data_IF_489182508917
#
_entry.id   IF_489182508917
#
_cell.length_a   1.000
_cell.length_b   1.000
_cell.length_c   1.000
_cell.angle_alpha   90.00
_cell.angle_beta   90.00
_cell.angle_gamma   90.00
#
_symmetry.space_group_name_H-M   'P 1'
#
loop_
_entity.id
_entity.type
_entity.pdbx_description
1 polymer ?
#
# COMPACT_ATOMS: atom_id res chain seq x y z
N UNK A 1 -49.91 49.31 37.54
CA UNK A 1 -48.33 48.82 37.90
C UNK A 1 -48.08 47.55 37.79
N UNK A 2 -47.64 46.80 36.73
CA UNK A 2 -47.36 45.71 36.49
C UNK A 2 -46.15 45.41 35.55
N UNK A 3 -45.34 45.12 36.40
CA UNK A 3 -43.98 44.52 35.94
C UNK A 3 -43.97 43.32 34.84
N UNK A 4 -43.90 42.96 33.48
CA UNK A 4 -43.69 42.16 33.13
C UNK A 4 -42.39 41.52 32.78
N UNK A 5 -42.19 40.05 33.60
CA UNK A 5 -40.82 40.04 33.11
C UNK A 5 -41.05 38.37 32.42
N UNK A 6 -40.20 39.03 30.86
CA UNK A 6 -40.37 38.08 29.94
C UNK A 6 -39.29 37.32 29.86
N UNK A 7 -38.37 35.94 29.94
CA UNK A 7 -37.48 35.04 29.94
C UNK A 7 -37.17 34.89 28.91
N UNK A 8 -35.59 35.03 28.80
CA UNK A 8 -34.69 34.92 27.62
C UNK A 8 -34.75 32.78 27.92
N UNK A 9 -35.12 32.13 27.04
CA UNK A 9 -34.94 30.61 26.85
C UNK A 9 -35.01 30.00 25.87
N UNK A 10 -33.62 30.26 24.59
CA UNK A 10 -33.47 29.79 23.39
C UNK A 10 -32.40 29.95 22.87
N UNK A 11 -31.16 29.56 23.51
CA UNK A 11 -30.17 28.93 22.21
C UNK A 11 -29.29 28.22 22.70
N UNK A 12 -29.62 26.80 23.62
CA UNK A 12 -28.54 25.52 23.88
C UNK A 12 -28.94 24.34 22.92
N UNK A 13 -29.98 24.43 21.83
CA UNK A 13 -30.33 23.28 21.10
C UNK A 13 -29.33 23.07 19.98
N UNK A 14 -29.19 24.66 19.62
CA UNK A 14 -28.50 24.41 18.25
C UNK A 14 -26.77 24.17 18.22
N UNK A 15 -26.34 23.86 19.58
CA UNK A 15 -24.83 23.58 19.15
C UNK A 15 -24.19 22.37 19.03
N UNK A 16 -25.24 21.64 20.23
CA UNK A 16 -25.21 19.94 19.99
C UNK A 16 -25.43 19.34 19.08
N UNK A 17 -26.52 19.59 17.95
CA UNK A 17 -26.92 19.21 16.93
C UNK A 17 -25.62 19.61 15.69
N UNK A 18 -24.86 20.75 15.97
CA UNK A 18 -24.17 21.03 14.66
C UNK A 18 -22.79 19.50 15.20
N UNK A 19 -22.64 19.83 16.11
CA UNK A 19 -21.85 18.87 16.60
C UNK A 19 -21.90 16.92 16.31
N UNK A 20 -22.76 16.88 16.51
CA UNK A 20 -23.32 15.43 16.07
C UNK A 20 -23.02 15.39 14.71
N UNK A 21 -24.05 16.16 13.95
CA UNK A 21 -23.94 16.21 12.53
C UNK A 21 -22.01 16.30 11.74
N UNK A 22 -21.40 16.73 12.51
CA UNK A 22 -20.36 16.99 12.30
C UNK A 22 -19.64 15.20 12.09
N UNK A 23 -19.93 14.76 13.20
CA UNK A 23 -19.00 13.34 13.44
C UNK A 23 -19.49 12.11 12.33
N UNK A 24 -20.80 12.61 12.32
CA UNK A 24 -21.43 11.35 11.58
C UNK A 24 -20.94 11.73 10.34
N UNK A 25 -20.65 12.92 9.90
CA UNK A 25 -20.44 12.96 8.43
C UNK A 25 -18.31 12.65 8.40
N UNK A 26 -18.10 12.82 9.60
CA UNK A 26 -16.66 12.36 9.33
C UNK A 26 -16.68 10.43 9.30
N UNK A 27 -17.62 10.23 10.06
CA UNK A 27 -17.76 8.77 10.75
C UNK A 27 -18.00 8.19 8.99
N UNK A 28 -18.87 8.93 8.11
CA UNK A 28 -19.65 8.35 6.91
C UNK A 28 -17.86 8.38 5.86
N UNK A 29 -17.28 9.45 6.03
CA UNK A 29 -16.34 9.55 5.24
C UNK A 29 -15.17 8.55 5.46
N UNK A 30 -15.15 8.23 6.41
CA UNK A 30 -14.14 6.86 6.52
C UNK A 30 -14.57 5.62 6.65
N UNK A 31 -15.94 5.50 6.48
CA UNK A 31 -16.54 4.42 6.22
C UNK A 31 -16.19 4.38 4.52
N UNK A 32 -16.53 5.43 3.54
CA UNK A 32 -16.52 5.63 2.52
C UNK A 32 -15.14 5.24 1.93
N UNK A 33 -13.72 5.55 2.66
CA UNK A 33 -12.74 5.54 2.74
C UNK A 33 -12.02 3.61 2.88
N UNK A 34 -12.75 3.28 3.71
CA UNK A 34 -12.67 1.78 3.92
C UNK A 34 -13.12 1.41 2.73
N UNK A 35 -14.65 1.04 1.91
CA UNK A 35 -15.13 1.08 0.54
C UNK A 35 -14.32 1.00 -0.21
N UNK A 36 -13.89 1.86 -0.76
CA UNK A 36 -13.07 2.41 -1.59
C UNK A 36 -11.41 1.47 -1.41
N UNK A 37 -11.00 1.39 -0.30
CA UNK A 37 -9.91 0.28 -0.41
C UNK A 37 -10.00 -1.02 -0.49
N UNK A 38 -11.33 -1.45 -0.20
CA UNK A 38 -11.63 -3.20 -0.47
C UNK A 38 -11.46 -3.30 -1.78
N UNK A 39 -12.04 -1.81 -2.37
CA UNK A 39 -12.65 -2.02 -4.18
C UNK A 39 -11.06 -2.44 -5.05
N UNK A 40 -10.28 -1.15 -4.44
CA UNK A 40 -8.89 -1.52 -5.00
C UNK A 40 -8.31 -2.67 -4.79
N UNK A 41 -8.65 -3.22 -3.84
CA UNK A 41 -7.07 -4.49 -3.00
C UNK A 41 -8.09 -5.63 -3.78
N UNK A 42 -9.28 -5.52 -4.05
CA UNK A 42 -10.22 -6.32 -4.83
C UNK A 42 -10.09 -6.81 -6.57
N UNK A 43 -9.53 -5.11 -6.80
CA UNK A 43 -9.56 -5.03 -8.52
C UNK A 43 -8.96 -6.08 -9.26
N UNK A 44 -9.27 -6.60 -10.30
CA UNK A 44 -8.37 -7.47 -11.16
C UNK A 44 -7.56 -7.43 -11.08
N UNK A 45 -6.79 -6.21 -11.09
CA UNK A 45 -4.95 -6.24 -11.03
C UNK A 45 -4.72 -5.62 -9.65
N UNK A 46 -5.23 -5.59 -8.20
CA UNK A 46 -5.18 -5.18 -7.81
C UNK A 46 -4.39 -6.27 -7.05
N UNK A 47 -4.00 -6.05 -5.44
CA UNK A 47 -2.78 -6.51 -4.29
C UNK A 47 -3.67 -8.13 -4.74
N UNK A 48 -4.61 -8.81 -4.24
CA UNK A 48 -5.30 -9.87 -4.27
C UNK A 48 -5.05 -10.95 -5.50
N UNK A 49 -4.71 -9.87 -6.40
CA UNK A 49 -4.35 -11.31 -7.81
C UNK A 49 -3.42 -11.47 -7.87
N UNK A 50 -2.28 -11.14 -6.86
CA UNK A 50 -0.87 -11.73 -7.13
C UNK A 50 -0.74 -12.95 -6.73
N UNK A 51 -0.41 -13.91 -7.65
CA UNK A 51 -0.05 -15.64 -7.35
C UNK A 51 1.56 -15.57 -7.72
N UNK A 52 2.69 -14.93 -7.85
CA UNK A 52 3.56 -14.98 -7.76
C UNK A 52 4.85 -13.85 -8.22
N UNK A 53 5.89 -13.98 -7.64
CA UNK A 53 6.97 -13.38 -7.75
C UNK A 53 8.48 -14.31 -8.20
N UNK A 54 8.96 -13.97 -9.17
CA UNK A 54 9.50 -14.87 -9.80
C UNK A 54 11.15 -13.94 -9.83
N UNK A 55 12.44 -14.28 -9.63
CA UNK A 55 13.22 -13.40 -9.81
C UNK A 55 14.38 -14.23 -10.60
N UNK A 56 14.23 -13.26 -11.45
CA UNK A 56 15.44 -13.58 -12.78
C UNK A 56 16.62 -14.13 -12.27
N UNK A 57 17.66 -14.86 -13.41
CA UNK A 57 18.91 -15.24 -13.19
C UNK A 57 19.08 -14.05 -14.48
N UNK A 58 20.42 -13.65 -14.22
CA UNK A 58 21.39 -13.34 -15.45
C UNK A 58 21.43 -14.65 -16.62
N UNK A 59 21.29 -14.08 -18.02
CA UNK A 59 20.98 -14.48 -18.90
C UNK A 59 19.50 -15.88 -19.38
N UNK A 60 19.03 -16.59 -19.89
CA UNK A 60 17.56 -16.94 -20.20
C UNK A 60 17.10 -17.54 -19.01
N UNK A 61 15.83 -17.14 -19.24
CA UNK A 61 14.91 -17.70 -18.03
C UNK A 61 14.32 -18.39 -18.96
N UNK A 62 13.90 -19.88 -19.35
CA UNK A 62 12.66 -20.54 -19.86
C UNK A 62 11.76 -20.34 -18.48
N UNK A 63 10.35 -19.74 -19.22
CA UNK A 63 9.04 -19.34 -18.65
C UNK A 63 7.82 -19.93 -19.14
N UNK A 64 7.10 -20.99 -17.97
CA UNK A 64 6.10 -21.27 -18.23
C UNK A 64 5.35 -22.16 -17.11
N UNK A 65 3.85 -22.68 -17.30
CA UNK A 65 4.00 -23.57 -16.09
C UNK A 65 4.17 -24.93 -16.04
N UNK A 66 4.53 -25.84 -17.03
CA UNK A 66 5.67 -26.81 -17.07
C UNK A 66 6.82 -27.14 -16.01
N UNK A 67 6.96 -27.95 -15.53
CA UNK A 67 8.34 -27.89 -14.12
C UNK A 67 9.32 -28.13 -14.69
N UNK A 68 9.65 -28.46 -16.27
CA UNK A 68 10.77 -28.24 -16.86
C UNK A 68 11.53 -26.82 -17.51
N UNK A 69 10.75 -25.38 -16.75
CA UNK A 69 11.08 -24.47 -16.92
C UNK A 69 12.09 -23.85 -15.78
N UNK A 70 12.79 -22.79 -16.30
CA UNK A 70 13.12 -22.05 -14.68
C UNK A 70 12.56 -21.21 -14.25
N UNK A 71 11.40 -20.91 -14.93
CA UNK A 71 10.48 -19.95 -14.08
C UNK A 71 8.87 -21.19 -14.18
N UNK A 72 8.40 -21.51 -13.04
CA UNK A 72 7.39 -22.03 -12.91
C UNK A 72 6.31 -21.56 -12.88
N UNK A 73 5.30 -20.87 -13.95
CA UNK A 73 4.26 -20.46 -13.30
C UNK A 73 3.10 -20.76 -12.66
N UNK A 74 2.43 -20.43 -11.68
CA UNK A 74 0.94 -20.97 -10.96
C UNK A 74 -0.13 -20.98 -12.33
N UNK A 75 -0.05 -20.34 -13.52
CA UNK A 75 -1.16 -20.27 -14.39
C UNK A 75 -0.21 -20.44 -15.95
N UNK A 76 -1.23 -20.33 -17.09
CA UNK A 76 -0.87 -19.86 -18.23
C UNK A 76 -0.21 -21.32 -19.25
N UNK A 77 0.39 -21.24 -19.93
CA UNK A 77 0.41 -21.84 -21.14
C UNK A 77 1.72 -22.90 -20.63
N UNK A 78 1.78 -24.47 -20.54
CA UNK A 78 3.21 -25.40 -20.28
C UNK A 78 4.76 -24.79 -20.81
N UNK A 79 4.45 -24.23 -22.06
CA UNK A 79 5.99 -23.58 -22.32
C UNK A 79 5.21 -21.72 -22.57
N UNK A 80 5.58 -20.53 -22.08
CA UNK A 80 5.23 -19.33 -22.31
C UNK A 80 5.80 -18.46 -23.23
N UNK A 81 7.57 -18.70 -22.44
CA UNK A 81 8.59 -18.39 -23.81
C UNK A 81 9.82 -18.22 -22.76
N UNK A 82 10.79 -17.49 -22.98
CA UNK A 82 12.00 -17.16 -22.67
C UNK A 82 12.09 -15.98 -22.41
N UNK A 83 12.62 -15.27 -21.06
CA UNK A 83 12.85 -14.09 -20.48
C UNK A 83 14.41 -13.90 -20.55
N UNK A 84 14.78 -13.12 -21.44
CA UNK A 84 16.75 -12.96 -20.93
C UNK A 84 16.58 -11.82 -20.23
N UNK A 85 17.60 -11.45 -19.25
CA UNK A 85 18.15 -10.54 -17.91
C UNK A 85 19.63 -10.69 -19.21
N UNK A 86 19.89 -9.72 -19.65
CA UNK A 86 21.43 -8.86 -20.03
C UNK A 86 22.48 -8.33 -18.63
N UNK A 87 23.15 -8.64 -18.75
CA UNK A 87 24.40 -7.82 -17.84
C UNK A 87 24.28 -6.53 -17.55
N UNK A 88 23.45 -5.84 -18.69
CA UNK A 88 23.21 -4.26 -18.40
C UNK A 88 22.02 -4.14 -17.75
N UNK A 89 21.11 -5.30 -17.15
CA UNK A 89 20.08 -5.01 -16.82
C UNK A 89 18.50 -4.99 -17.49
N UNK A 90 18.87 -4.97 -18.71
CA UNK A 90 17.71 -4.98 -19.88
C UNK A 90 17.20 -6.33 -19.90
N UNK A 91 16.31 -6.24 -19.91
CA UNK A 91 15.42 -7.74 -20.00
C UNK A 91 14.52 -7.84 -21.99
N UNK A 92 14.35 -8.59 -22.23
CA UNK A 92 13.88 -9.26 -23.24
C UNK A 92 12.90 -10.97 -23.05
N UNK A 93 11.76 -10.13 -23.78
CA UNK A 93 11.12 -11.69 -24.03
C UNK A 93 11.35 -12.25 -25.43
N UNK A 94 11.15 -13.49 -25.63
CA UNK A 94 10.77 -14.13 -26.78
C UNK A 94 9.40 -15.14 -26.39
N UNK A 95 8.02 -14.78 -27.18
CA UNK A 95 6.87 -15.73 -26.55
C UNK A 95 7.30 -16.92 -27.55
N UNK A 96 7.06 -18.23 -27.02
CA UNK A 96 7.05 -19.69 -27.80
C UNK A 96 5.40 -19.22 -28.93
N UNK A 97 5.86 -19.74 -30.22
CA UNK A 97 5.03 -20.04 -30.56
C UNK A 97 3.76 -20.67 -30.67
N UNK A 98 2.51 -20.09 -30.80
CA UNK A 98 1.10 -20.88 -29.95
C UNK A 98 1.00 -20.65 -28.43
N UNK A 99 1.57 -19.50 -27.44
CA UNK A 99 1.55 -19.48 -26.46
C UNK A 99 0.25 -18.74 -26.33
N UNK A 100 -0.14 -17.97 -27.05
CA UNK A 100 -1.36 -17.29 -27.16
C UNK A 100 -0.96 -16.01 -26.04
N UNK A 101 0.34 -15.54 -25.91
CA UNK A 101 0.50 -14.54 -24.91
C UNK A 101 0.34 -13.31 -26.08
N UNK A 102 -0.20 -12.48 -25.38
CA UNK A 102 0.13 -10.83 -25.82
C UNK A 102 1.34 -10.08 -25.07
N UNK A 103 1.82 -8.80 -25.29
CA UNK A 103 2.89 -8.27 -24.88
C UNK A 103 2.32 -7.02 -25.13
N UNK A 104 1.40 -6.23 -23.99
CA UNK A 104 0.86 -4.93 -24.13
C UNK A 104 -0.81 -4.88 -24.83
N UNK A 105 -1.04 -6.34 -24.64
CA UNK A 105 -2.40 -6.30 -25.33
C UNK A 105 -2.08 -6.83 -26.86
N UNK A 106 -0.65 -6.95 -27.44
CA UNK A 106 -0.50 -7.13 -29.02
C UNK A 106 0.18 -8.27 -28.83
N UNK A 107 -0.22 -9.24 -30.23
CA UNK A 107 0.07 -10.17 -30.53
C UNK A 107 1.90 -10.57 -31.37
N UNK A 108 3.05 -9.97 -30.31
CA UNK A 108 4.18 -10.10 -30.74
C UNK A 108 4.98 -11.09 -30.46
N UNK A 109 5.96 -11.47 -30.91
CA UNK A 109 7.14 -12.50 -30.67
C UNK A 109 8.24 -12.51 -30.14
N UNK A 110 8.65 -11.17 -30.39
CA UNK A 110 9.33 -10.66 -29.15
C UNK A 110 9.55 -8.79 -28.55
N UNK A 111 9.75 -8.82 -27.38
CA UNK A 111 9.99 -7.61 -27.08
C UNK A 111 10.33 -7.08 -25.67
N UNK A 112 10.81 -5.88 -25.54
CA UNK A 112 11.71 -5.52 -24.35
C UNK A 112 10.50 -5.12 -23.24
N UNK A 113 11.16 -5.54 -22.27
CA UNK A 113 10.30 -5.71 -20.99
C UNK A 113 11.02 -4.50 -19.91
N UNK A 114 10.17 -3.53 -20.06
CA UNK A 114 10.82 -2.15 -18.66
C UNK A 114 9.84 -2.89 -17.75
N UNK A 115 10.63 -2.83 -16.73
CA UNK A 115 10.09 -3.05 -15.17
C UNK A 115 9.50 -1.92 -14.50
N UNK A 116 8.55 -1.92 -13.53
CA UNK A 116 8.03 -0.87 -12.77
C UNK A 116 8.77 0.46 -12.34
N UNK A 117 10.33 0.25 -12.25
CA UNK A 117 11.11 1.17 -11.57
C UNK A 117 11.74 2.21 -12.80
N UNK A 118 11.72 1.62 -13.80
CA UNK A 118 12.32 2.67 -14.91
C UNK A 118 10.99 2.68 -16.17
N UNK A 119 9.47 2.57 -16.27
CA UNK A 119 8.87 2.71 -16.63
C UNK A 119 8.11 4.44 -16.68
N UNK A 120 8.70 5.19 -15.33
CA UNK A 120 8.02 6.66 -15.43
C UNK A 120 6.69 6.53 -14.98
N UNK A 121 6.06 7.26 -15.97
CA UNK A 121 4.95 7.90 -15.88
C UNK A 121 3.80 6.80 -16.77
N UNK A 122 4.47 5.54 -16.68
CA UNK A 122 3.97 4.87 -18.09
C UNK A 122 3.69 3.51 -16.87
N UNK A 123 3.04 2.91 -17.70
CA UNK A 123 3.16 1.52 -17.15
C UNK A 123 3.82 0.10 -17.20
N UNK A 124 4.61 0.14 -16.58
CA UNK A 124 6.15 -1.20 -17.08
C UNK A 124 5.16 -2.46 -17.81
N UNK A 125 5.81 -3.03 -19.14
CA UNK A 125 5.87 -3.71 -20.58
C UNK A 125 4.93 -5.01 -19.80
N UNK A 126 3.46 -5.38 -19.89
CA UNK A 126 2.54 -6.27 -19.27
C UNK A 126 2.86 -7.36 -20.46
N UNK A 127 3.03 -8.63 -19.96
CA UNK A 127 2.41 -9.77 -20.63
C UNK A 127 1.48 -10.37 -20.16
N UNK A 128 0.54 -11.17 -20.76
CA UNK A 128 -0.82 -11.20 -20.47
C UNK A 128 -0.99 -13.06 -21.25
N UNK A 129 -1.44 -13.58 -20.72
CA UNK A 129 -2.31 -14.58 -20.83
C UNK A 129 -2.93 -15.73 -20.16
N UNK A 130 -4.08 -15.74 -20.79
CA UNK A 130 -5.85 -16.19 -20.18
C UNK A 130 -5.97 -15.15 -19.39
N UNK A 131 -6.64 -15.50 -17.91
CA UNK A 131 -6.86 -15.20 -17.03
C UNK A 131 -5.55 -14.11 -16.08
N UNK A 132 -4.01 -14.61 -16.65
CA UNK A 132 -2.97 -14.04 -16.09
C UNK A 132 -1.93 -13.52 -16.57
N UNK A 133 -1.29 -12.74 -15.92
CA UNK A 133 -0.33 -11.56 -16.48
C UNK A 133 1.02 -11.47 -15.80
N UNK A 134 2.02 -11.17 -16.06
CA UNK A 134 2.94 -10.68 -14.95
C UNK A 134 3.50 -9.41 -15.82
N UNK A 135 4.24 -8.44 -14.84
CA UNK A 135 5.02 -7.63 -15.45
C UNK A 135 6.51 -7.76 -14.86
N UNK A 136 7.50 -7.17 -15.35
CA UNK A 136 8.97 -7.22 -14.65
C UNK A 136 8.87 -6.04 -13.44
N UNK A 137 9.46 -6.34 -12.67
CA UNK A 137 10.13 -5.04 -11.26
C UNK A 137 11.68 -5.69 -11.33
N UNK A 138 12.10 -4.12 -10.21
CA UNK A 138 13.44 -3.70 -9.75
C UNK A 138 12.98 -3.65 -8.67
N UNK A 139 13.72 -4.08 -7.43
CA UNK A 139 14.30 -4.14 -6.16
C UNK A 139 15.63 -3.60 -5.95
N UNK A 140 16.53 -2.80 -5.86
CA UNK A 140 17.62 -2.56 -5.64
C UNK A 140 18.60 -3.84 -6.59
N UNK A 141 18.23 -3.38 -8.22
CA UNK A 141 19.01 -4.33 -9.15
C UNK A 141 18.62 -5.49 -9.23
N UNK A 142 17.81 -6.36 -8.44
CA UNK A 142 16.78 -7.74 -8.56
C UNK A 142 15.99 -7.49 -9.19
N UNK A 143 16.03 -8.33 -10.68
CA UNK A 143 14.82 -8.06 -11.57
C UNK A 143 14.11 -9.40 -11.23
N UNK A 144 12.79 -8.96 -11.33
CA UNK A 144 11.90 -10.09 -10.77
C UNK A 144 10.59 -10.36 -12.05
N UNK A 145 9.71 -11.24 -11.95
CA UNK A 145 8.45 -10.64 -12.58
C UNK A 145 7.41 -11.33 -11.87
N UNK A 146 6.57 -10.36 -11.26
CA UNK A 146 5.47 -10.23 -10.42
C UNK A 146 3.97 -10.56 -11.43
N UNK A 147 3.68 -11.54 -11.13
CA UNK A 147 2.27 -12.67 -11.84
C UNK A 147 1.20 -12.31 -11.04
N UNK A 148 0.03 -12.04 -11.68
CA UNK A 148 -0.95 -11.78 -11.06
C UNK A 148 -2.14 -12.08 -11.95
N UNK A 149 -3.00 -12.89 -11.68
CA UNK A 149 -4.38 -14.03 -11.74
C UNK A 149 -5.59 -12.78 -11.56
N UNK A 150 -6.16 -12.45 -12.30
CA UNK A 150 -7.47 -12.04 -12.05
C UNK A 150 -8.50 -13.27 -11.29
N UNK A 151 -8.77 -14.94 -11.64
CA UNK A 151 -9.01 -15.77 -11.06
C UNK A 151 -8.42 -15.90 -9.96
N UNK A 152 -7.31 -15.04 -9.33
CA UNK A 152 -6.46 -15.37 -8.30
C UNK A 152 -7.11 -16.16 -6.95
N UNK A 153 -6.73 -17.22 -5.52
CA UNK A 153 -7.72 -17.52 -4.54
C UNK A 153 -7.61 -16.26 -3.96
N UNK A 154 -6.57 -15.43 -3.54
CA UNK A 154 -7.03 -14.21 -2.87
C UNK A 154 -8.28 -13.31 -3.25
N UNK A 155 -8.18 -13.11 -4.60
CA UNK A 155 -9.96 -12.49 -4.62
C UNK A 155 -10.91 -13.57 -4.46
N UNK A 156 -10.77 -14.56 -4.83
CA UNK A 156 -11.79 -15.08 -5.05
C UNK A 156 -12.29 -15.72 -3.48
N UNK A 157 -11.53 -15.58 -2.50
CA UNK A 157 -11.62 -16.27 -0.92
C UNK A 157 -11.48 -14.89 0.17
N UNK A 158 -11.76 -13.88 -0.72
CA UNK A 158 -11.05 -12.50 0.53
C UNK A 158 -12.35 -12.10 1.42
N UNK A 159 -11.65 -12.76 2.62
CA UNK A 159 -12.56 -12.61 3.64
C UNK A 159 -13.37 -11.02 4.21
N UNK A 160 -13.02 -10.04 3.29
CA UNK A 160 -13.12 -8.63 4.31
C UNK A 160 -11.81 -8.24 4.62
N UNK A 161 -12.50 -6.73 5.32
CA UNK A 161 -11.33 -6.50 5.92
C UNK A 161 -11.67 -5.98 7.61
N UNK A 162 -11.28 -6.24 8.82
CA UNK A 162 -11.94 -5.68 10.18
C UNK A 162 -11.09 -4.43 9.89
N UNK A 163 -11.67 -3.46 10.50
CA UNK A 163 -10.94 -2.28 10.60
C UNK A 163 -11.75 -2.27 12.53
N UNK A 164 -10.74 -1.11 13.50
CA UNK A 164 -11.53 -0.92 14.78
C UNK A 164 -12.59 0.18 14.76
N UNK A 165 -13.37 0.44 15.82
CA UNK A 165 -14.52 1.35 15.59
C UNK A 165 -13.75 2.49 15.41
N UNK A 166 -14.54 3.23 14.70
CA UNK A 166 -14.17 4.51 14.22
C UNK A 166 -14.50 5.90 15.23
N UNK A 167 -13.12 6.38 15.63
CA UNK A 167 -13.29 7.10 16.70
C UNK A 167 -12.35 8.07 16.45
N UNK A 168 -13.19 9.64 16.52
CA UNK A 168 -12.67 10.73 15.87
C UNK A 168 -11.63 11.54 17.01
N UNK A 169 -11.25 10.83 17.91
CA UNK A 169 -10.39 11.07 18.75
C UNK A 169 -8.50 10.36 18.46
N UNK A 170 -9.03 9.71 17.22
CA UNK A 170 -7.89 9.48 16.54
C UNK A 170 -7.39 10.39 14.93
N UNK A 171 -8.08 11.10 14.69
CA UNK A 171 -8.25 12.18 13.68
C UNK A 171 -7.09 13.29 14.90
N UNK A 172 -5.69 12.82 15.02
CA UNK A 172 -5.07 14.16 15.39
C UNK A 172 -4.50 14.97 14.62
N UNK A 173 -4.46 16.62 15.67
CA UNK A 173 -3.70 17.45 14.36
C UNK A 173 -2.68 17.23 14.78
N UNK A 174 -1.10 16.74 14.35
CA UNK A 174 0.17 16.68 15.07
C UNK A 174 0.75 18.27 14.19
N UNK A 175 2.14 18.87 15.02
CA UNK A 175 2.61 19.65 14.74
C UNK A 175 3.65 19.03 13.78
N UNK A 176 3.90 20.29 12.76
CA UNK A 176 4.31 19.87 11.43
C UNK A 176 6.32 20.30 11.69
N UNK A 177 7.39 19.74 11.77
CA UNK A 177 8.97 20.42 11.37
C UNK A 177 9.08 19.84 10.58
N UNK A 178 9.86 20.94 9.53
CA UNK A 178 10.31 20.45 8.46
C UNK A 178 11.71 19.93 8.72
N UNK A 179 11.75 19.11 7.93
CA UNK A 179 12.97 18.16 8.19
C UNK A 179 14.00 18.80 7.20
N UNK A 180 15.74 18.63 8.00
CA UNK A 180 17.06 19.27 7.38
C UNK A 180 17.47 18.98 5.83
N UNK A 181 17.69 19.91 5.04
CA UNK A 181 17.71 19.27 3.48
C UNK A 181 18.69 18.53 3.02
N UNK A 182 18.14 17.74 2.19
CA UNK A 182 18.83 16.10 2.52
C UNK A 182 18.77 15.11 3.70
N UNK A 183 17.88 15.37 4.29
CA UNK A 183 17.74 14.23 5.25
C UNK A 183 16.59 12.82 4.66
N UNK A 184 16.81 11.96 5.00
CA UNK A 184 16.55 10.42 4.61
C UNK A 184 16.19 9.78 5.90
N UNK A 185 15.47 8.97 5.41
CA UNK A 185 14.93 7.31 6.52
C UNK A 185 15.55 6.18 5.32
N UNK A 186 16.08 5.31 6.26
CA UNK A 186 15.73 4.17 5.79
C UNK A 186 15.36 2.99 6.34
N UNK A 187 14.40 2.21 5.64
CA UNK A 187 13.02 1.10 5.98
C UNK A 187 13.73 -0.29 5.42
N UNK A 188 13.86 -0.92 5.98
CA UNK A 188 13.88 -2.26 5.44
C UNK A 188 12.87 -2.92 4.64
N UNK A 189 12.86 -3.81 3.98
CA UNK A 189 11.62 -4.80 2.93
C UNK A 189 11.71 -6.01 3.58
N UNK A 190 10.38 -6.24 3.15
CA UNK A 190 10.25 -7.89 3.13
C UNK A 190 10.83 -9.02 2.76
N UNK A 191 11.91 -8.20 1.81
CA UNK A 191 12.56 -9.15 0.90
C UNK A 191 13.82 -8.63 0.86
N UNK A 192 14.65 -8.23 2.52
CA UNK A 192 15.64 -7.92 3.07
C UNK A 192 16.45 -6.82 2.09
N UNK A 193 15.67 -6.03 1.18
CA UNK A 193 16.55 -4.76 1.23
C UNK A 193 16.24 -3.96 1.72
N UNK A 194 17.12 -2.84 1.40
CA UNK A 194 16.97 -1.52 2.90
C UNK A 194 16.94 -0.43 1.42
N UNK A 195 15.83 0.41 1.80
CA UNK A 195 14.96 1.58 0.81
C UNK A 195 15.57 2.71 1.89
N UNK A 196 16.30 3.60 0.79
CA UNK A 196 16.43 5.15 1.55
C UNK A 196 15.51 6.21 0.75
N UNK A 197 14.47 6.65 1.57
CA UNK A 197 13.56 7.56 1.13
C UNK A 197 13.94 9.32 1.81
N UNK A 198 13.64 9.92 0.85
CA UNK A 198 14.04 11.15 1.56
C UNK A 198 12.68 11.81 2.40
N UNK A 199 12.93 12.21 4.00
CA UNK A 199 11.83 12.88 4.87
C UNK A 199 11.71 14.81 4.72
N UNK A 200 10.40 14.66 4.44
CA UNK A 200 10.25 16.39 4.18
C UNK A 200 9.87 16.53 5.63
N UNK A 201 10.35 16.31 6.63
CA UNK A 201 9.60 16.86 8.10
C UNK A 201 9.39 15.61 9.18
N UNK A 202 9.11 15.91 10.21
CA UNK A 202 8.58 15.23 11.58
C UNK A 202 7.19 15.92 11.74
N UNK A 203 6.41 14.57 12.40
CA UNK A 203 5.16 14.90 13.10
C UNK A 203 5.16 14.80 14.57
N UNK A 204 4.94 15.84 15.58
CA UNK A 204 4.98 15.49 16.62
C UNK A 204 3.71 15.84 17.12
N UNK A 205 3.06 14.99 18.16
CA UNK A 205 1.93 14.86 18.78
C UNK A 205 1.61 14.70 20.01
N UNK A 206 0.78 14.45 21.01
CA UNK A 206 0.77 14.73 22.31
C UNK A 206 -0.81 13.17 22.65
N UNK A 207 -0.24 12.74 23.17
CA UNK A 207 -1.33 11.62 23.45
C UNK A 207 -1.42 10.88 25.11
N UNK A 208 -2.33 11.09 25.66
CA UNK A 208 -2.48 10.60 27.26
C UNK A 208 -1.18 11.20 28.02
N UNK A 209 -0.86 12.65 27.69
CA UNK A 209 -0.01 13.28 28.39
C UNK A 209 1.41 13.10 27.97
N UNK A 210 1.58 12.05 26.86
CA UNK A 210 2.81 11.69 26.43
C UNK A 210 3.66 12.08 24.74
N UNK A 211 4.65 12.75 24.59
CA UNK A 211 5.19 13.15 23.37
C UNK A 211 5.03 11.89 22.39
N UNK A 212 4.90 12.14 21.49
CA UNK A 212 5.40 10.94 20.11
C UNK A 212 5.55 12.03 19.00
N UNK A 213 6.60 11.30 17.91
CA UNK A 213 7.00 12.02 16.70
C UNK A 213 6.85 10.38 15.73
N UNK A 214 6.44 10.86 14.55
CA UNK A 214 6.68 10.25 13.07
C UNK A 214 7.39 11.02 12.23
N UNK A 215 8.24 10.24 11.28
CA UNK A 215 8.66 10.47 10.48
C UNK A 215 8.37 9.73 9.03
N UNK A 216 7.52 10.51 8.43
CA UNK A 216 6.67 10.27 6.64
C UNK A 216 7.74 10.93 6.09
N UNK A 217 7.53 9.81 4.39
CA UNK A 217 8.56 10.02 3.76
C UNK A 217 7.91 10.87 2.33
N UNK A 218 8.55 10.83 1.14
CA UNK A 218 8.03 11.14 0.04
C UNK A 218 8.78 9.17 -0.59
N UNK A 219 7.76 8.62 -1.37
CA UNK A 219 7.83 7.77 -2.37
C UNK A 219 8.63 8.03 -3.25
N UNK A 220 7.73 9.03 -3.77
CA UNK A 220 7.94 9.45 -5.83
C UNK A 220 8.00 10.94 -5.55
N UNK A 221 9.51 10.86 -6.39
CA UNK A 221 9.02 12.73 -6.68
C UNK A 221 7.93 12.94 -7.62
N UNK A 222 7.07 14.24 -6.81
CA UNK A 222 5.76 15.02 -7.05
C UNK A 222 4.68 14.41 -6.72
N UNK A 223 5.26 13.40 -5.57
CA UNK A 223 3.60 12.97 -4.22
C UNK A 223 2.95 13.68 -4.06
N UNK A 224 1.88 13.93 -4.30
CA UNK A 224 0.94 14.91 -3.40
C UNK A 224 0.35 15.00 -2.12
N UNK A 225 0.99 13.70 -1.55
CA UNK A 225 0.80 13.05 -0.04
C UNK A 225 2.33 12.37 0.56
N UNK A 226 2.61 12.83 1.50
CA UNK A 226 3.35 11.54 2.40
C UNK A 226 2.91 10.40 2.78
N UNK A 227 4.20 9.32 2.64
CA UNK A 227 4.01 8.01 3.54
C UNK A 227 4.57 7.50 4.52
N UNK A 228 3.42 6.94 4.94
CA UNK A 228 3.69 6.73 6.91
C UNK A 228 3.91 5.03 6.74
N UNK A 229 4.88 5.00 7.26
CA UNK A 229 5.08 2.95 7.33
C UNK A 229 5.35 3.17 9.37
N UNK A 230 4.50 2.78 10.19
CA UNK A 230 4.42 2.37 11.35
C UNK A 230 3.92 1.04 11.98
N UNK A 231 4.69 1.19 13.40
CA UNK A 231 3.73 -0.39 14.04
C UNK A 231 3.88 0.88 15.57
N UNK A 232 2.88 -0.30 15.97
CA UNK A 232 2.56 0.32 17.43
C UNK A 232 2.60 -0.79 18.75
N UNK A 233 2.10 -0.60 20.21
CA UNK A 233 2.09 -2.16 20.87
C UNK A 233 0.49 -2.53 20.07
N UNK A 234 -0.09 -2.80 19.23
CA UNK A 234 -1.35 -3.62 19.04
C UNK A 234 -0.51 -4.53 17.37
N UNK A 235 0.82 -4.36 17.08
CA UNK A 235 0.81 -5.00 15.98
C UNK A 235 1.76 -6.05 16.57
N UNK A 236 1.71 -6.99 15.51
CA UNK A 236 1.55 -9.02 15.79
C UNK A 236 0.47 -9.49 16.29
N UNK A 237 -0.72 -8.76 17.06
CA UNK A 237 -1.14 -9.39 17.96
C UNK A 237 -2.83 -8.65 16.97
N UNK A 238 -3.12 -8.03 17.18
CA UNK A 238 -4.43 -7.18 17.08
C UNK A 238 -4.50 -6.74 15.47
N UNK A 239 -3.10 -5.79 15.25
CA UNK A 239 -2.64 -5.24 13.34
C UNK A 239 -1.82 -6.12 13.03
N UNK A 240 -1.50 -5.94 11.65
CA UNK A 240 -0.13 -6.96 11.09
C UNK A 240 1.02 -6.30 12.02
N UNK A 241 1.90 -7.49 11.98
CA UNK A 241 3.12 -7.26 12.72
C UNK A 241 3.73 -6.35 12.11
N UNK A 242 4.16 -6.10 11.06
CA UNK A 242 5.23 -5.88 10.38
C UNK A 242 5.23 -4.02 10.15
N UNK A 243 4.46 -3.60 9.89
CA UNK A 243 3.62 -2.10 9.76
C UNK A 243 2.27 -2.15 9.61
N UNK A 244 2.04 -1.18 9.80
CA UNK A 244 0.41 -0.51 9.03
C UNK A 244 0.86 0.70 8.24
N UNK A 245 -0.18 1.22 7.00
CA UNK A 245 0.36 2.62 6.15
C UNK A 245 -0.56 3.85 6.56
N UNK A 246 0.20 4.44 6.36
CA UNK A 246 -0.84 5.84 6.68
C UNK A 246 -0.28 6.91 5.33
N UNK A 247 -1.36 7.19 4.47
CA UNK A 247 -1.15 8.31 3.48
C UNK A 247 -1.20 10.05 4.42
N UNK A 248 -0.91 10.60 4.36
CA UNK A 248 -0.89 11.89 5.21
C UNK A 248 -0.97 13.28 4.02
N UNK A 249 -1.79 14.38 4.18
CA UNK A 249 -1.42 15.86 3.41
C UNK A 249 -0.32 16.22 3.96
N UNK A 250 0.47 16.90 2.58
CA UNK A 250 1.38 17.78 3.39
C UNK A 250 0.59 19.17 4.13
N UNK A 251 1.77 19.87 5.26
CA UNK A 251 1.40 20.48 6.24
C UNK A 251 0.69 22.04 5.62
N UNK A 252 0.08 22.50 6.69
CA UNK A 252 -0.61 23.72 6.60
C UNK A 252 -0.68 24.43 7.26
N UNK A 253 0.13 25.61 7.79
CA UNK A 253 0.23 26.55 8.62
C UNK A 253 0.78 25.39 10.09
N UNK A 254 1.95 24.90 9.54
CA UNK A 254 2.40 24.28 10.57
C UNK A 254 1.62 22.97 11.07
N UNK A 255 0.80 22.45 10.68
CA UNK A 255 -0.06 21.25 11.01
C UNK A 255 -0.07 20.38 10.02
N UNK A 256 -0.59 19.41 10.78
CA UNK A 256 -1.25 18.39 9.63
C UNK A 256 -2.31 16.95 10.19
N UNK A 257 -3.00 16.62 9.83
CA UNK A 257 -4.32 15.50 10.05
C UNK A 257 -3.20 14.64 9.93
N UNK A 258 -3.33 13.69 11.14
CA UNK A 258 -3.03 12.33 11.23
C UNK A 258 -3.83 11.66 11.72
N UNK A 259 -4.61 10.34 10.67
CA UNK A 259 -5.95 10.35 11.08
C UNK A 259 -6.00 8.50 10.97
N UNK A 260 -5.36 8.22 12.08
CA UNK A 260 -5.21 6.91 12.14
C UNK A 260 -6.70 5.55 11.62
N UNK A 261 -7.56 6.36 11.52
CA UNK A 261 -8.40 5.58 11.40
C UNK A 261 -8.72 5.09 9.96
N UNK A 262 -7.99 5.76 9.34
CA UNK A 262 -7.37 5.28 7.74
C UNK A 262 -5.42 4.83 7.87
N UNK A 263 -5.46 4.11 8.59
CA UNK A 263 -4.62 3.36 8.74
C UNK A 263 -4.45 1.78 8.33
N UNK A 264 -3.93 1.45 7.43
CA UNK A 264 -4.34 0.04 6.46
C UNK A 264 -2.99 -0.91 6.85
N UNK A 265 -3.60 -2.42 6.42
CA UNK A 265 -2.35 -2.95 6.23
C UNK A 265 -1.85 -3.06 4.72
N UNK A 266 -0.06 -3.51 4.83
CA UNK A 266 0.29 -3.41 3.59
C UNK A 266 0.12 -4.39 2.99
N UNK A 267 0.33 -4.54 1.12
CA UNK A 267 -0.14 -5.65 0.40
C UNK A 267 0.65 -6.77 1.35
N UNK A 268 1.58 -6.97 1.75
CA UNK A 268 2.57 -8.26 2.40
C UNK A 268 1.54 -8.90 3.63
N UNK A 269 0.22 -8.01 3.92
CA UNK A 269 -0.78 -8.51 5.16
C UNK A 269 -1.52 -9.53 4.14
N UNK A 270 -1.79 -9.34 2.97
CA UNK A 270 -2.46 -10.04 2.13
C UNK A 270 -2.26 -11.21 1.03
N UNK A 271 -0.44 -10.81 0.43
CA UNK A 271 0.02 -11.90 -0.24
C UNK A 271 1.37 -11.99 0.21
N UNK A 272 2.25 -12.90 -0.10
CA UNK A 272 3.23 -13.04 0.23
C UNK A 272 4.62 -12.44 -1.10
N UNK A 273 3.80 -12.06 -2.26
CA UNK A 273 4.08 -11.48 -3.55
C UNK A 273 4.49 -10.56 -3.31
N UNK A 274 4.44 -9.51 -2.12
CA UNK A 274 4.91 -8.12 -2.12
C UNK A 274 6.33 -7.53 -1.80
N UNK A 275 6.34 -6.36 -1.79
CA UNK A 275 8.23 -5.68 -1.14
C UNK A 275 8.15 -5.13 -0.30
N UNK A 276 7.31 -5.09 0.44
CA UNK A 276 6.84 -4.03 1.44
C UNK A 276 7.51 -3.49 2.40
N UNK A 277 7.84 -2.13 2.34
CA UNK A 277 8.75 -1.50 3.68
C UNK A 277 8.02 -2.33 4.77
N UNK A 278 9.28 -1.94 6.15
CA UNK A 278 8.78 -2.47 7.47
C UNK A 278 8.77 -1.14 8.08
N UNK A 279 8.28 -1.35 9.54
CA UNK A 279 8.10 0.11 10.20
C UNK A 279 9.38 0.11 10.71
N UNK A 280 10.11 1.43 10.25
CA UNK A 280 11.67 1.86 11.01
C UNK A 280 11.36 1.97 12.64
N UNK A 281 12.67 2.10 13.38
CA UNK A 281 12.53 2.15 14.84
C UNK A 281 11.85 3.50 14.85
N UNK A 282 12.19 4.51 14.42
CA UNK A 282 11.85 5.69 14.21
C UNK A 282 10.63 5.87 14.42
N UNK A 283 9.43 4.80 13.78
CA UNK A 283 8.38 4.92 13.62
C UNK A 283 7.54 4.08 14.45
N UNK A 284 8.40 3.34 15.50
CA UNK A 284 7.47 2.70 16.11
C UNK A 284 7.09 3.04 17.68
N UNK A 285 5.87 3.24 17.60
CA UNK A 285 4.69 4.04 19.28
C UNK A 285 4.71 3.17 19.93
N UNK A 286 5.27 3.84 21.08
CA UNK A 286 5.01 3.18 22.34
C UNK A 286 3.37 3.59 22.70
N UNK A 287 2.63 3.19 22.27
CA UNK A 287 1.14 3.08 22.58
C UNK A 287 0.38 2.24 21.49
N UNK A 288 -0.87 1.91 22.32
CA UNK A 288 -1.98 1.05 21.32
C UNK A 288 -2.63 2.25 20.10
N UNK A 289 -2.49 1.85 19.04
CA UNK A 289 -3.60 2.72 17.89
C UNK A 289 -4.91 2.20 18.23
N UNK A 290 -5.63 1.73 18.69
CA UNK A 290 -6.74 0.92 18.18
C UNK A 290 -8.04 2.09 17.52
N UNK A 291 -7.29 2.03 15.61
CA UNK A 291 -7.95 2.42 14.60
C UNK A 291 -7.44 1.70 13.29
N UNK A 292 -8.16 2.25 12.50
CA UNK A 292 -7.81 1.54 11.19
C UNK A 292 -8.10 -0.14 11.33
N UNK A 293 -7.85 -0.54 10.03
CA UNK A 293 -7.42 -1.75 9.49
C UNK A 293 -6.80 -3.11 11.01
N UNK A 294 -7.39 -3.77 11.36
CA UNK A 294 -6.74 -4.53 12.62
C UNK A 294 -6.27 -5.72 10.84
N UNK A 295 -5.45 -6.59 11.81
CA UNK A 295 -4.68 -8.49 11.16
C UNK A 295 -5.83 -8.53 10.48
N UNK A 296 -5.09 -9.32 9.13
CA UNK A 296 -5.97 -9.97 7.84
C UNK A 296 -6.47 -11.44 8.79
N UNK A 297 -7.92 -12.06 8.47
CA UNK A 297 -7.93 -13.14 9.12
C UNK A 297 -7.81 -13.98 8.17
N UNK A 298 -7.87 -13.82 6.61
CA UNK A 298 -7.92 -14.71 5.71
C UNK A 298 -5.98 -14.65 5.54
N UNK A 299 -5.47 -15.69 5.59
CA UNK A 299 -3.91 -15.87 5.74
C UNK A 299 -3.63 -16.19 4.51
N UNK A 300 -2.45 -15.65 4.28
CA UNK A 300 -1.78 -16.19 2.96
C UNK A 300 -1.05 -18.16 2.98
N UNK A 301 -1.28 -19.08 3.28
CA UNK A 301 -0.18 -20.58 3.48
C UNK A 301 1.02 -20.14 2.80
#
# INVERSE_FOLDING_TARGET
MFRTSFLVAATILGVATVHATDVDNYKHSIEQWHAGRVERLTAPDGWLSLIGLEWLKPGANRVGSAADNDIVLKAGPAHLGVVTLADDGSMQIALATGSGALVDGKPVQDATLIDDAHAGDATPTTVSFGTASFYAIDRDGRKGLRVKDTESPGRRHFAGIESFPIDPSWRIEATWVPARPGETLEMGTAIGTIDKFPVPGKLEFTRDGRHFELLPVIEEPGDTQYFLVFADLTSGKETYGAARFLYIDPPKDGKVVLDFNKAYNPPCAFTPFATCPLAPPENRLDMRVTAGEKKYAGGHD
#
